data_IF_351496650832
#
_entry.id   IF_351496650832
#
_cell.length_a   1.000
_cell.length_b   1.000
_cell.length_c   1.000
_cell.angle_alpha   90.00
_cell.angle_beta   90.00
_cell.angle_gamma   90.00
#
_symmetry.space_group_name_H-M   'P 1'
#
loop_
_entity.id
_entity.type
_entity.pdbx_description
1 polymer ?
#
# COMPACT_ATOMS: atom_id res chain seq x y z
N UNK A 1 -4.16 -13.44 -0.65
CA UNK A 1 -3.51 -12.53 -1.08
C UNK A 1 -4.18 -11.01 -0.85
N UNK A 2 -5.19 -11.00 -1.29
CA UNK A 2 -6.21 -9.48 -1.62
C UNK A 2 -6.66 -9.45 0.17
N UNK A 3 -7.29 -10.69 0.67
CA UNK A 3 -7.92 -11.05 2.16
C UNK A 3 -7.03 -10.37 2.97
N UNK A 4 -6.14 -11.03 2.93
CA UNK A 4 -5.42 -10.76 4.25
C UNK A 4 -4.37 -9.25 4.55
N UNK A 5 -4.69 -8.87 3.35
CA UNK A 5 -3.89 -7.63 3.11
C UNK A 5 -4.93 -6.49 3.38
N UNK A 6 -6.03 -6.84 3.50
CA UNK A 6 -7.03 -6.10 3.96
C UNK A 6 -6.97 -5.97 5.30
N UNK A 7 -7.26 -7.48 5.90
CA UNK A 7 -7.21 -7.63 7.18
C UNK A 7 -6.31 -7.24 7.89
N UNK A 8 -4.89 -7.20 7.73
CA UNK A 8 -3.90 -6.61 8.36
C UNK A 8 -3.99 -4.85 8.53
N UNK A 9 -4.64 -4.56 7.08
CA UNK A 9 -4.80 -3.11 6.81
C UNK A 9 -5.89 -2.43 7.96
N UNK A 10 -6.86 -3.01 8.35
CA UNK A 10 -7.95 -2.78 9.20
C UNK A 10 -7.81 -3.26 10.94
N UNK A 11 -6.97 -3.97 11.17
CA UNK A 11 -6.36 -4.69 12.40
C UNK A 11 -4.76 -3.20 12.98
N UNK A 12 -4.31 -2.82 12.11
CA UNK A 12 -3.37 -1.83 12.02
C UNK A 12 -4.17 -0.39 12.39
N UNK A 13 -5.12 0.16 11.48
CA UNK A 13 -5.75 1.14 11.76
C UNK A 13 -6.88 1.02 13.29
N UNK A 14 -7.17 0.23 13.34
CA UNK A 14 -7.93 -0.58 14.56
C UNK A 14 -7.18 -0.33 15.92
N UNK A 15 -6.08 -0.42 16.15
CA UNK A 15 -4.76 -0.60 16.66
C UNK A 15 -4.51 1.04 17.44
N UNK A 16 -4.32 2.09 16.51
CA UNK A 16 -3.84 2.89 16.38
C UNK A 16 -5.23 3.98 16.40
N UNK A 17 -6.07 3.46 16.87
CA UNK A 17 -7.45 4.67 16.68
C UNK A 17 -7.71 5.16 15.81
N UNK A 18 -7.20 5.26 14.31
CA UNK A 18 -7.49 5.84 13.34
C UNK A 18 -9.15 6.16 12.54
N UNK A 19 -9.25 7.67 12.65
CA UNK A 19 -10.65 7.20 11.87
C UNK A 19 -10.94 7.02 10.23
N UNK A 20 -11.50 5.60 10.28
CA UNK A 20 -11.84 5.02 8.89
C UNK A 20 -12.34 5.33 8.02
N UNK A 21 -11.05 5.32 6.19
CA UNK A 21 -11.84 5.05 5.28
C UNK A 21 -10.90 4.12 4.58
N UNK A 22 -10.92 3.23 4.25
CA UNK A 22 -10.19 1.82 3.19
C UNK A 22 -11.06 1.95 1.96
N UNK A 23 -10.44 2.34 1.47
CA UNK A 23 -11.37 3.29 0.02
C UNK A 23 -10.13 1.71 -1.38
N UNK A 24 -11.18 0.93 -1.75
CA UNK A 24 -10.42 0.48 -3.40
C UNK A 24 -11.04 1.11 -4.16
N UNK A 25 -10.26 1.91 -5.18
CA UNK A 25 -10.88 2.31 -6.56
C UNK A 25 -10.16 1.61 -7.85
N UNK A 26 -10.51 1.46 -8.52
CA UNK A 26 -9.65 0.72 -9.92
C UNK A 26 -9.20 2.38 -10.65
N UNK A 27 -7.75 2.30 -11.41
CA UNK A 27 -7.57 3.21 -11.91
C UNK A 27 -7.70 2.92 -13.43
N UNK A 28 -8.40 3.32 -14.39
CA UNK A 28 -8.41 3.24 -15.52
C UNK A 28 -7.49 3.26 -16.47
N UNK A 29 -7.12 4.46 -16.16
CA UNK A 29 -5.65 5.01 -16.83
C UNK A 29 -4.55 4.17 -16.80
N UNK A 30 -4.03 3.68 -15.90
CA UNK A 30 -3.12 2.79 -15.33
C UNK A 30 -2.34 2.34 -16.81
N UNK A 31 -0.80 2.41 -16.84
CA UNK A 31 0.04 2.04 -18.01
C UNK A 31 -0.29 0.64 -18.36
N UNK A 32 -0.50 0.28 -19.43
CA UNK A 32 -0.72 -1.38 -19.50
C UNK A 32 0.45 -1.74 -20.35
N UNK A 33 2.01 -1.21 -20.77
CA UNK A 33 3.09 -1.49 -20.65
C UNK A 33 3.44 -1.74 -19.35
N UNK A 34 4.66 -2.81 -18.71
CA UNK A 34 4.97 -3.49 -18.12
C UNK A 34 5.66 -2.20 -17.20
N UNK A 35 6.57 -2.07 -17.88
CA UNK A 35 7.97 -1.34 -17.21
C UNK A 35 7.02 0.17 -16.70
N UNK A 36 6.53 0.81 -17.68
CA UNK A 36 5.83 1.72 -17.61
C UNK A 36 4.57 1.68 -16.25
N UNK A 37 4.34 0.76 -15.91
CA UNK A 37 3.36 0.09 -14.85
C UNK A 37 4.10 0.28 -13.57
N UNK A 38 5.58 -0.61 -13.40
CA UNK A 38 6.35 -0.39 -12.63
C UNK A 38 6.95 0.62 -12.03
N UNK A 39 6.93 1.66 -13.10
CA UNK A 39 7.94 2.99 -12.66
C UNK A 39 7.07 3.80 -12.44
N UNK A 40 5.47 3.72 -12.87
CA UNK A 40 4.61 4.45 -12.07
C UNK A 40 3.82 4.04 -10.72
N UNK A 41 4.72 2.87 -10.43
CA UNK A 41 4.17 2.06 -8.89
C UNK A 41 5.13 2.36 -7.98
N UNK A 42 6.37 2.11 -8.24
CA UNK A 42 8.00 2.89 -7.55
C UNK A 42 7.28 4.13 -7.01
N UNK A 43 7.18 5.06 -8.15
CA UNK A 43 6.98 6.46 -7.89
C UNK A 43 5.99 6.71 -7.21
N UNK A 44 4.93 6.47 -6.77
CA UNK A 44 3.66 6.32 -5.80
C UNK A 44 4.27 5.68 -4.10
N UNK A 45 4.75 4.53 -4.27
CA UNK A 45 5.30 3.65 -3.13
C UNK A 45 6.34 4.64 -2.56
N UNK A 46 7.14 5.63 -3.18
CA UNK A 46 8.24 6.73 -3.07
C UNK A 46 7.62 8.19 -2.43
N UNK A 47 6.63 8.15 -3.02
CA UNK A 47 6.00 9.54 -2.64
C UNK A 47 5.11 9.24 -1.58
N UNK A 48 4.17 8.34 -1.23
CA UNK A 48 3.40 8.52 0.22
C UNK A 48 3.90 7.54 1.33
N UNK A 49 5.37 6.46 0.91
CA UNK A 49 6.23 5.70 1.73
C UNK A 49 5.27 4.96 2.80
N UNK A 50 4.06 4.29 2.14
CA UNK A 50 3.13 3.66 3.40
C UNK A 50 4.18 2.56 3.95
N UNK A 51 3.89 1.90 4.95
CA UNK A 51 4.49 1.27 5.98
C UNK A 51 4.34 -0.13 4.84
N UNK A 52 3.05 -0.70 4.61
CA UNK A 52 2.91 -1.54 3.75
C UNK A 52 3.55 -2.18 2.70
N UNK A 53 4.53 -1.04 1.97
CA UNK A 53 5.35 -1.25 1.04
C UNK A 53 6.90 -2.00 1.33
N UNK A 54 7.32 -3.09 1.12
CA UNK A 54 8.93 -3.37 0.83
C UNK A 54 9.93 -2.30 1.09
N UNK A 55 9.47 -1.66 -0.04
CA UNK A 55 10.59 -0.45 -0.43
C UNK A 55 10.90 0.37 1.05
N UNK A 56 9.94 0.47 2.20
CA UNK A 56 10.28 1.48 3.22
C UNK A 56 10.11 0.77 4.20
N UNK A 57 10.08 -0.37 4.28
CA UNK A 57 10.47 -1.49 5.86
C UNK A 57 11.54 -0.50 6.46
N UNK A 58 12.68 -0.10 5.76
CA UNK A 58 13.96 0.02 6.37
C UNK A 58 13.33 1.36 7.29
N UNK A 59 12.23 2.46 6.55
CA UNK A 59 12.09 3.40 7.74
C UNK A 59 10.87 3.25 8.67
N UNK A 60 10.31 2.23 8.95
CA UNK A 60 8.61 1.85 9.09
C UNK A 60 8.81 0.22 9.79
N UNK A 61 10.01 -0.41 9.11
CA UNK A 61 9.75 -1.59 9.81
C UNK A 61 9.47 -2.62 8.97
N UNK A 62 8.93 -4.02 9.33
CA UNK A 62 8.04 -4.67 8.89
C UNK A 62 6.71 -4.88 9.50
N UNK A 63 5.74 -4.20 8.96
CA UNK A 63 4.29 -4.26 9.71
C UNK A 63 3.79 -5.58 10.15
N UNK A 64 4.08 -6.42 9.20
CA UNK A 64 3.20 -7.88 8.97
C UNK A 64 4.58 -8.93 8.85
N UNK A 65 4.04 -9.89 9.81
CA UNK A 65 5.07 -11.54 9.62
C UNK A 65 4.57 -12.51 8.13
#
# INVERSE_FOLDING_TARGET
MLPQYLDSYHSLHHHYGLQREVSIAFWWDAPTDQRSRQELELNLILKWRSPFNKENWERWGQPFW
#
